data_IF_094076408710
#
_entry.id   IF_094076408710
#
_cell.length_a   1.000
_cell.length_b   1.000
_cell.length_c   1.000
_cell.angle_alpha   90.00
_cell.angle_beta   90.00
_cell.angle_gamma   90.00
#
_symmetry.space_group_name_H-M   'P 1'
#
loop_
_entity.id
_entity.type
_entity.pdbx_description
1 polymer ?
#
# COMPACT_ATOMS: atom_id res chain seq x y z
N UNK A 1 -34.56 8.46 15.88
CA UNK A 1 -33.74 9.05 14.98
C UNK A 1 -32.27 8.77 14.71
N UNK A 2 -31.81 8.00 14.00
CA UNK A 2 -30.74 7.73 13.70
C UNK A 2 -29.34 9.07 13.45
N UNK A 3 -29.25 8.80 14.66
CA UNK A 3 -27.79 10.42 14.61
C UNK A 3 -27.17 10.25 13.49
N UNK A 4 -26.98 11.02 12.89
CA UNK A 4 -26.22 11.06 11.70
C UNK A 4 -24.29 10.96 12.56
N UNK A 5 -24.06 10.15 12.86
CA UNK A 5 -22.73 9.41 13.23
C UNK A 5 -21.68 10.32 12.48
N UNK A 6 -21.22 11.50 12.97
CA UNK A 6 -19.93 12.23 12.53
C UNK A 6 -19.69 11.75 10.88
N UNK A 7 -20.33 12.11 9.44
CA UNK A 7 -20.09 12.85 8.41
C UNK A 7 -18.85 13.52 8.40
N UNK A 8 -17.94 12.91 8.22
CA UNK A 8 -16.41 14.05 8.05
C UNK A 8 -16.80 14.52 6.82
N UNK A 9 -16.92 15.42 6.81
CA UNK A 9 -16.95 16.61 5.38
C UNK A 9 -15.82 15.99 4.29
N UNK A 10 -16.74 15.58 3.29
CA UNK A 10 -16.08 15.05 2.21
C UNK A 10 -14.32 15.32 1.45
N UNK A 11 -14.41 16.71 2.02
CA UNK A 11 -13.32 17.44 1.33
C UNK A 11 -11.90 17.36 2.39
N UNK A 12 -12.41 16.56 3.14
CA UNK A 12 -11.74 16.08 4.28
C UNK A 12 -10.17 14.71 3.67
N UNK A 13 -11.43 14.05 2.67
CA UNK A 13 -10.85 12.72 2.35
C UNK A 13 -10.40 13.34 0.69
N UNK A 14 -10.22 14.63 0.42
CA UNK A 14 -9.10 14.79 -1.00
C UNK A 14 -7.73 14.46 -1.13
N UNK A 15 -7.06 15.06 -0.15
CA UNK A 15 -5.79 15.06 0.16
C UNK A 15 -5.47 13.60 0.32
N UNK A 16 -6.13 13.36 1.53
CA UNK A 16 -5.52 11.34 1.31
C UNK A 16 -6.01 10.83 -0.43
N UNK A 17 -6.71 11.28 -0.96
CA UNK A 17 -7.25 10.56 -2.22
C UNK A 17 -6.38 11.11 -3.06
N UNK A 18 -5.77 11.96 -2.91
CA UNK A 18 -4.49 12.51 -3.85
C UNK A 18 -3.19 12.02 -3.80
N UNK A 19 -3.31 12.29 -2.11
CA UNK A 19 -1.60 11.18 -1.83
C UNK A 19 -1.87 9.69 -2.56
N UNK A 20 -2.83 9.47 -1.80
CA UNK A 20 -2.95 7.65 -2.94
C UNK A 20 -2.86 7.64 -3.97
N UNK A 21 -3.73 8.11 -4.84
CA UNK A 21 -3.19 8.06 -6.31
C UNK A 21 -2.19 8.68 -7.09
N UNK A 22 -1.66 10.04 -6.36
CA UNK A 22 -0.38 10.22 -7.00
C UNK A 22 0.65 9.86 -6.42
N UNK A 23 1.14 9.05 -5.19
CA UNK A 23 1.83 8.85 -4.16
C UNK A 23 2.35 7.48 -4.32
N UNK A 24 1.23 6.91 -3.61
CA UNK A 24 1.03 5.46 -3.20
C UNK A 24 1.12 4.67 -3.92
N UNK A 25 0.12 4.54 -5.21
CA UNK A 25 -0.38 3.65 -6.43
C UNK A 25 0.87 3.77 -7.41
N UNK A 26 1.84 4.69 -7.68
CA UNK A 26 2.88 4.58 -8.67
C UNK A 26 4.21 3.88 -7.67
N UNK A 27 4.05 4.29 -6.57
CA UNK A 27 5.47 3.67 -6.14
C UNK A 27 4.82 2.14 -5.17
N UNK A 28 3.64 2.04 -5.09
CA UNK A 28 4.14 0.32 -5.10
C UNK A 28 4.09 -0.35 -6.44
N UNK A 29 3.17 0.05 -7.56
CA UNK A 29 3.61 -0.35 -8.86
C UNK A 29 5.05 -0.55 -9.54
N UNK A 30 5.37 0.78 -8.61
CA UNK A 30 6.96 0.20 -8.96
C UNK A 30 8.00 -0.49 -8.34
N UNK A 31 7.33 -0.77 -7.44
CA UNK A 31 8.07 -1.83 -6.34
C UNK A 31 7.43 -3.43 -6.62
N UNK A 32 6.38 -3.43 -6.94
CA UNK A 32 5.80 -5.01 -7.62
C UNK A 32 6.30 -4.81 -8.98
N UNK A 33 6.63 -4.50 -9.19
CA UNK A 33 7.51 -4.51 -10.59
C UNK A 33 8.76 -4.84 -10.28
N UNK A 34 9.46 -3.98 -9.39
CA UNK A 34 11.07 -4.51 -9.15
C UNK A 34 10.67 -6.20 -8.49
N UNK A 35 9.95 -6.08 -7.53
CA UNK A 35 9.62 -7.82 -6.94
C UNK A 35 9.54 -8.60 -7.93
N UNK A 36 8.38 -8.58 -9.11
CA UNK A 36 8.73 -9.61 -10.25
C UNK A 36 10.05 -9.82 -11.32
N UNK A 37 10.68 -8.93 -11.27
CA UNK A 37 12.33 -8.37 -11.56
C UNK A 37 13.42 -9.78 -10.45
N UNK A 38 13.17 -9.84 -9.60
CA UNK A 38 13.46 -10.56 -8.42
C UNK A 38 12.94 -11.56 -8.64
N UNK A 39 11.76 -12.15 -8.69
CA UNK A 39 11.09 -13.31 -8.47
C UNK A 39 12.07 -13.92 -9.71
N UNK A 40 12.00 -13.34 -11.09
CA UNK A 40 12.50 -14.30 -12.17
C UNK A 40 14.06 -14.21 -11.83
N UNK A 41 14.43 -13.46 -11.29
CA UNK A 41 15.54 -13.71 -11.01
C UNK A 41 16.75 -14.59 -10.13
N UNK A 42 15.59 -14.44 -9.78
CA UNK A 42 15.95 -15.52 -8.28
C UNK A 42 15.53 -17.29 -8.59
N UNK A 43 14.51 -17.28 -9.51
CA UNK A 43 13.91 -18.37 -9.57
C UNK A 43 15.14 -18.90 -11.15
N UNK A 44 15.85 -18.27 -11.76
CA UNK A 44 17.04 -18.51 -12.59
C UNK A 44 17.80 -18.89 -12.15
N UNK A 45 18.10 -18.55 -11.35
CA UNK A 45 19.78 -18.63 -10.47
C UNK A 45 19.51 -19.55 -9.12
N UNK A 46 18.09 -20.34 -9.24
CA UNK A 46 17.81 -21.46 -8.42
C UNK A 46 18.35 -20.95 -6.95
N UNK A 47 17.96 -19.25 -6.46
CA UNK A 47 18.02 -18.97 -5.29
C UNK A 47 17.06 -19.23 -4.48
N UNK A 48 16.20 -20.45 -3.83
CA UNK A 48 15.09 -20.51 -3.25
C UNK A 48 15.03 -20.33 -1.96
N UNK A 49 15.59 -19.64 -1.35
CA UNK A 49 15.08 -19.20 -0.07
C UNK A 49 15.02 -17.83 -0.36
N UNK A 50 15.52 -16.73 -1.28
CA UNK A 50 15.55 -15.56 -1.99
C UNK A 50 13.93 -15.56 -2.21
N UNK A 51 14.27 -16.47 -3.52
CA UNK A 51 12.86 -16.77 -4.03
C UNK A 51 11.48 -16.23 -3.42
N UNK A 52 11.65 -17.85 -2.15
CA UNK A 52 10.40 -17.36 -1.23
C UNK A 52 10.46 -16.14 0.22
N UNK A 53 11.51 -15.80 0.40
CA UNK A 53 11.42 -14.11 0.88
C UNK A 53 11.04 -13.16 -0.33
N UNK A 54 11.43 -13.46 -1.57
CA UNK A 54 10.96 -12.10 -2.04
C UNK A 54 9.02 -12.02 -2.83
N UNK A 55 8.53 -13.42 -2.49
CA UNK A 55 7.43 -14.03 -2.68
C UNK A 55 6.31 -13.06 -1.21
N UNK A 56 7.21 -13.26 -0.53
CA UNK A 56 6.82 -12.80 1.01
C UNK A 56 6.87 -11.23 0.90
N UNK A 57 7.35 -10.74 0.66
CA UNK A 57 7.66 -9.33 0.24
C UNK A 57 6.86 -8.45 -0.95
N UNK A 58 6.65 -9.13 -1.94
CA UNK A 58 5.83 -9.05 -2.94
C UNK A 58 4.18 -8.98 -2.39
N UNK A 59 4.17 -9.72 -1.38
CA UNK A 59 2.71 -9.92 -1.21
C UNK A 59 2.51 -8.82 0.08
N UNK A 60 3.52 -8.32 0.87
CA UNK A 60 3.01 -7.34 2.11
C UNK A 60 2.65 -6.06 0.98
N UNK A 61 3.55 -6.16 -0.22
CA UNK A 61 3.30 -4.72 -0.64
C UNK A 61 1.94 -4.37 -1.37
N UNK A 62 1.54 -5.12 -1.56
CA UNK A 62 -0.16 -5.00 -2.04
C UNK A 62 -0.89 -5.17 -0.17
N UNK A 63 -0.90 -5.15 0.26
CA UNK A 63 -1.67 -5.81 2.14
C UNK A 63 -1.16 -4.95 2.91
N UNK A 64 0.00 -4.20 3.21
CA UNK A 64 0.09 -3.51 4.37
C UNK A 64 0.12 -1.91 3.93
N UNK A 65 0.67 -1.62 2.70
CA UNK A 65 0.62 -0.17 1.96
C UNK A 65 -0.65 0.66 2.28
N UNK A 66 -1.06 0.06 1.05
CA UNK A 66 -2.69 0.27 0.88
C UNK A 66 -3.76 0.86 1.55
N UNK A 67 -3.68 0.07 2.73
CA UNK A 67 -4.57 0.55 4.17
C UNK A 67 -3.55 1.43 4.51
N UNK A 68 -2.22 1.07 5.19
CA UNK A 68 -1.65 2.24 5.91
C UNK A 68 -2.07 3.79 5.60
N UNK A 69 -1.57 4.08 4.45
CA UNK A 69 -1.63 5.35 3.95
C UNK A 69 -3.32 5.76 4.24
N UNK A 70 -4.12 5.33 4.15
CA UNK A 70 -5.28 5.65 4.46
C UNK A 70 -6.10 5.48 5.63
N UNK A 71 -5.26 4.54 6.86
CA UNK A 71 -6.18 4.98 7.97
C UNK A 71 -4.65 5.71 8.53
N UNK A 72 -3.41 5.61 8.51
CA UNK A 72 -2.71 6.90 9.62
C UNK A 72 -3.01 8.32 8.84
N UNK A 73 -3.72 8.73 7.77
CA UNK A 73 -4.26 9.75 7.27
C UNK A 73 -5.08 10.14 8.07
N UNK A 74 -5.85 9.31 8.77
CA UNK A 74 -7.05 9.29 9.03
C UNK A 74 -7.12 9.49 10.77
N UNK A 75 -6.36 8.83 11.38
CA UNK A 75 -6.04 8.99 12.60
C UNK A 75 -5.18 9.77 13.26
N UNK A 76 -4.62 10.32 12.46
CA UNK A 76 -3.28 11.30 12.87
C UNK A 76 -3.88 13.04 12.99
N UNK A 77 -5.51 13.20 13.56
CA UNK A 77 -5.55 14.21 13.34
C UNK A 77 -6.75 14.11 14.79
N UNK A 78 -6.24 13.69 15.67
CA UNK A 78 -7.32 13.06 16.87
C UNK A 78 -6.45 13.17 18.02
N UNK A 79 -5.02 14.03 17.95
CA UNK A 79 -4.10 14.53 19.20
C UNK A 79 -3.43 15.59 18.38
#
# INVERSE_FOLDING_TARGET
>A
MADLASKLPLKRLESPIQKFTKVAVPTDLQRLQQHQHNIEKFQRLQQWDRLHQEHVNASRTVFFRNFKHIVKSSIRLEI
#
